data_IF_881290815973
#
_entry.id   IF_881290815973
#
_cell.length_a   1.000
_cell.length_b   1.000
_cell.length_c   1.000
_cell.angle_alpha   90.00
_cell.angle_beta   90.00
_cell.angle_gamma   90.00
#
_symmetry.space_group_name_H-M   'P 1'
#
loop_
_entity.id
_entity.type
_entity.pdbx_description
1 polymer ?
#
# COMPACT_ATOMS: atom_id res chain seq x y z
N UNK A 1 -16.55 -8.11 -13.69
CA UNK A 1 -17.23 -8.73 -11.73
C UNK A 1 -17.93 -7.21 -11.18
N UNK A 2 -19.09 -7.36 -11.07
CA UNK A 2 -19.82 -6.16 -10.58
C UNK A 2 -20.64 -6.80 -9.19
N UNK A 3 -20.04 -6.04 -7.67
CA UNK A 3 -20.44 -6.45 -6.72
C UNK A 3 -21.92 -5.76 -6.39
N UNK A 4 -23.58 -5.96 -6.42
CA UNK A 4 -24.40 -5.23 -6.31
C UNK A 4 -24.41 -4.36 -5.16
N UNK A 5 -23.52 -5.31 -4.18
CA UNK A 5 -23.88 -4.04 -2.59
C UNK A 5 -23.11 -3.12 -2.64
N UNK A 6 -21.87 -3.13 -3.33
CA UNK A 6 -21.05 -2.11 -3.30
C UNK A 6 -21.43 -0.87 -3.96
N UNK A 7 -22.74 -1.02 -5.13
CA UNK A 7 -23.11 0.12 -5.49
C UNK A 7 -24.84 0.35 -4.87
N UNK A 8 -24.83 -0.32 -3.46
CA UNK A 8 -26.06 0.20 -2.96
C UNK A 8 -25.46 1.13 -1.73
N UNK A 9 -24.31 1.30 -1.12
CA UNK A 9 -24.48 2.30 0.22
C UNK A 9 -23.10 3.11 -0.69
N UNK A 10 -22.68 4.02 -0.91
CA UNK A 10 -21.93 5.28 -1.79
C UNK A 10 -21.43 6.34 -1.12
N UNK A 11 -20.56 6.66 -0.64
CA UNK A 11 -20.65 7.84 -0.57
C UNK A 11 -19.35 8.74 -1.60
N UNK A 12 -19.60 9.55 -2.20
CA UNK A 12 -18.66 10.57 -3.04
C UNK A 12 -18.48 12.01 -2.65
N UNK A 13 -17.32 12.14 -2.69
CA UNK A 13 -16.80 13.93 -2.28
C UNK A 13 -16.17 14.32 -4.22
N UNK A 14 -16.26 15.52 -4.00
CA UNK A 14 -15.65 16.20 -5.35
C UNK A 14 -15.70 18.26 -5.03
N UNK A 15 -14.77 18.13 -5.51
CA UNK A 15 -14.16 19.70 -5.16
C UNK A 15 -14.10 20.55 -6.69
N UNK A 16 -15.15 21.08 -6.78
CA UNK A 16 -15.25 21.76 -8.06
C UNK A 16 -15.74 23.64 -7.69
N UNK A 17 -15.00 24.19 -8.51
CA UNK A 17 -15.39 25.64 -8.61
C UNK A 17 -15.11 26.00 -6.29
N UNK A 18 -14.29 25.72 -5.97
CA UNK A 18 -13.70 26.23 -4.72
C UNK A 18 -14.91 25.64 -3.44
N UNK A 19 -15.63 24.88 -4.21
CA UNK A 19 -16.63 23.50 -3.13
C UNK A 19 -16.84 22.18 -2.76
N UNK A 20 -16.77 21.91 -1.88
CA UNK A 20 -16.15 20.55 -2.00
C UNK A 20 -18.05 20.34 -1.57
N UNK A 21 -18.69 19.20 -2.46
CA UNK A 21 -19.57 18.63 -3.03
C UNK A 21 -20.07 17.26 -2.21
N UNK A 22 -20.42 16.90 -1.63
CA UNK A 22 -20.52 15.40 -0.75
C UNK A 22 -21.94 15.12 -0.99
N UNK A 23 -21.88 13.75 -1.72
CA UNK A 23 -23.19 13.16 -1.45
C UNK A 23 -23.37 11.50 -1.39
N UNK A 24 -24.05 11.25 -0.53
CA UNK A 24 -24.16 9.69 -0.06
C UNK A 24 -25.72 9.54 -0.74
N UNK A 25 -25.67 8.03 -1.18
CA UNK A 25 -25.93 6.86 -1.74
C UNK A 25 -26.51 6.02 -0.56
N UNK A 26 -27.51 5.45 0.06
CA UNK A 26 -28.08 4.68 0.49
C UNK A 26 -29.08 4.02 0.56
N UNK A 27 -29.57 3.04 -0.22
CA UNK A 27 -30.75 2.35 0.23
C UNK A 27 -31.69 1.60 0.80
N UNK A 28 -32.52 1.47 1.86
CA UNK A 28 -32.79 0.94 2.75
C UNK A 28 -32.09 0.78 4.44
N UNK A 29 -31.08 1.33 4.37
CA UNK A 29 -30.45 2.12 5.77
C UNK A 29 -30.71 3.38 6.17
N UNK A 30 -31.06 3.61 7.80
CA UNK A 30 -31.30 4.76 8.55
C UNK A 30 -29.82 5.52 8.03
N UNK A 31 -29.47 6.69 7.49
CA UNK A 31 -28.49 7.51 7.48
C UNK A 31 -28.35 8.61 8.75
N UNK A 32 -27.07 8.37 8.79
CA UNK A 32 -26.98 9.80 9.99
C UNK A 32 -27.08 11.00 9.06
N UNK A 33 -27.20 11.88 9.53
CA UNK A 33 -27.51 13.58 8.71
C UNK A 33 -25.88 14.14 9.17
N UNK A 34 -25.37 13.72 9.95
CA UNK A 34 -24.11 14.17 10.21
C UNK A 34 -22.84 13.27 9.50
N UNK A 35 -22.44 14.37 9.01
CA UNK A 35 -20.35 13.47 7.84
C UNK A 35 -19.75 14.51 9.04
N UNK A 36 -18.46 13.78 8.95
CA UNK A 36 -17.12 14.76 8.98
C UNK A 36 -16.39 14.95 8.02
N UNK A 37 -15.92 16.44 7.85
CA UNK A 37 -15.09 16.96 6.98
C UNK A 37 -13.99 17.17 7.48
N UNK A 38 -13.05 16.60 6.84
CA UNK A 38 -11.17 16.81 7.29
C UNK A 38 -10.53 17.16 6.54
N UNK A 39 -10.04 18.62 6.65
CA UNK A 39 -9.66 19.92 5.60
C UNK A 39 -7.93 19.15 5.71
N UNK A 40 -7.11 19.67 4.82
CA UNK A 40 -5.82 19.26 4.51
C UNK A 40 -4.97 19.45 5.35
N UNK A 41 -5.40 20.34 6.60
CA UNK A 41 -4.63 20.54 8.05
C UNK A 41 -5.07 20.14 8.78
N UNK A 42 -5.36 19.05 9.02
CA UNK A 42 -6.07 18.02 9.48
C UNK A 42 -7.36 18.40 10.43
N UNK A 43 -7.99 19.63 10.46
CA UNK A 43 -8.85 19.60 11.37
C UNK A 43 -10.14 19.73 10.85
N UNK A 44 -11.36 18.43 11.40
CA UNK A 44 -12.38 18.01 11.28
C UNK A 44 -13.53 18.83 11.93
N UNK A 45 -14.39 19.29 10.97
CA UNK A 45 -15.55 19.59 11.36
C UNK A 45 -16.92 19.06 10.88
N UNK A 46 -18.12 19.22 11.64
CA UNK A 46 -19.38 18.39 11.16
C UNK A 46 -19.83 19.08 9.98
N UNK A 47 -20.60 18.29 9.45
CA UNK A 47 -21.88 18.92 8.11
C UNK A 47 -22.69 17.93 8.45
N UNK A 48 -23.72 18.82 7.87
CA UNK A 48 -25.14 17.98 8.20
C UNK A 48 -25.34 18.40 6.32
N UNK A 49 -26.12 16.75 6.08
CA UNK A 49 -26.31 16.52 5.06
C UNK A 49 -28.07 16.73 4.91
N UNK A 50 -28.17 17.29 3.54
CA UNK A 50 -29.65 17.38 3.35
C UNK A 50 -29.92 16.08 2.51
N UNK A 51 -31.66 15.79 2.49
CA UNK A 51 -31.82 14.52 1.74
C UNK A 51 -32.44 15.17 0.51
N UNK A 52 -32.33 14.92 -0.62
CA UNK A 52 -33.61 15.77 -1.59
C UNK A 52 -33.47 14.18 -2.93
N UNK A 53 -34.58 13.93 -3.68
CA UNK A 53 -34.45 13.18 -4.50
C UNK A 53 -34.11 11.49 -3.98
N UNK A 54 -33.93 11.38 -2.83
CA UNK A 54 -33.68 9.97 -2.06
C UNK A 54 -31.73 9.93 -1.97
N UNK A 55 -31.03 10.90 -2.50
CA UNK A 55 -30.09 11.52 -2.02
C UNK A 55 -29.57 12.08 -0.95
N UNK A 56 -28.73 12.12 0.10
CA UNK A 56 -27.66 12.76 0.69
C UNK A 56 -27.27 13.65 0.32
N UNK A 57 -27.03 14.77 0.49
CA UNK A 57 -26.37 16.03 0.08
C UNK A 57 -25.74 16.81 0.85
N UNK A 58 -24.41 17.64 0.59
CA UNK A 58 -23.93 18.95 1.93
C UNK A 58 -23.18 19.49 0.83
N UNK A 59 -22.62 20.88 0.50
CA UNK A 59 -21.37 21.38 0.26
C UNK A 59 -20.79 22.07 1.48
N UNK A 60 -19.69 22.07 1.04
CA UNK A 60 -19.29 22.90 1.80
C UNK A 60 -17.77 23.51 1.15
N UNK A 61 -17.15 25.25 1.68
CA UNK A 61 -16.37 26.32 1.10
C UNK A 61 -14.62 25.01 1.44
N UNK A 62 -14.61 24.41 0.05
CA UNK A 62 -13.12 24.28 -0.31
C UNK A 62 -11.93 25.39 -0.20
N UNK A 63 -11.35 25.73 0.97
CA UNK A 63 -10.23 26.95 0.39
C UNK A 63 -9.14 26.54 0.64
N UNK A 64 -8.56 25.74 1.36
CA UNK A 64 -7.44 24.88 0.74
C UNK A 64 -6.65 24.09 0.29
N UNK A 65 -5.50 24.14 -0.73
CA UNK A 65 -5.09 23.23 -1.46
C UNK A 65 -4.54 21.88 -0.71
N UNK A 66 -5.51 21.16 -1.56
CA UNK A 66 -4.67 19.33 -1.28
C UNK A 66 -5.82 18.75 -0.94
N UNK A 67 -5.54 17.69 0.03
CA UNK A 67 -6.50 15.94 -0.20
C UNK A 67 -7.99 16.73 1.08
N UNK A 68 -9.05 16.96 0.43
CA UNK A 68 -10.21 16.11 1.80
C UNK A 68 -10.16 15.42 1.95
N UNK A 69 -11.13 14.90 3.45
CA UNK A 69 -11.52 13.46 3.52
C UNK A 69 -13.31 13.80 4.16
N UNK A 70 -13.70 13.03 3.71
CA UNK A 70 -15.35 13.19 4.00
C UNK A 70 -15.72 11.25 4.62
N UNK A 71 -16.14 11.59 6.16
CA UNK A 71 -16.62 9.77 6.82
C UNK A 71 -17.55 10.64 7.19
N UNK A 72 -18.27 9.28 7.09
CA UNK A 72 -19.55 8.95 7.42
C UNK A 72 -20.63 7.50 7.73
N UNK A 73 -20.57 6.92 8.52
CA UNK A 73 -21.75 5.33 8.95
C UNK A 73 -20.59 4.66 8.76
N UNK A 74 -18.98 5.12 8.73
CA UNK A 74 -18.13 4.12 8.47
C UNK A 74 -17.48 4.35 6.93
N UNK A 75 -18.28 4.70 6.24
CA UNK A 75 -17.48 5.37 4.40
C UNK A 75 -16.41 6.74 4.91
N UNK A 76 -15.96 6.46 3.64
CA UNK A 76 -14.93 7.61 3.65
C UNK A 76 -14.73 7.66 1.93
N UNK A 77 -14.79 9.19 1.74
CA UNK A 77 -14.95 9.64 0.59
C UNK A 77 -13.78 10.81 0.36
N UNK A 78 -13.15 11.19 -0.76
CA UNK A 78 -11.63 11.86 -0.54
C UNK A 78 -12.13 12.65 -1.81
N UNK A 79 -11.59 14.05 -1.16
CA UNK A 79 -11.75 15.20 -2.73
C UNK A 79 -10.18 15.67 -3.00
N UNK A 80 -9.93 16.55 -3.91
CA UNK A 80 -9.11 17.27 -3.94
C UNK A 80 -9.41 18.12 -4.81
N UNK A 81 -8.91 19.53 -4.64
CA UNK A 81 -9.34 20.60 -5.45
C UNK A 81 -8.37 20.21 -7.17
N UNK A 82 -8.65 19.91 -8.13
CA UNK A 82 -8.19 20.44 -9.95
C UNK A 82 -7.21 21.49 -9.53
N UNK A 83 -6.09 21.25 -9.35
CA UNK A 83 -5.01 22.08 -9.52
C UNK A 83 -4.53 22.60 -10.97
N UNK A 84 -4.57 23.51 -12.19
CA UNK A 84 -4.55 23.69 -12.97
C UNK A 84 -3.40 23.57 -13.48
N UNK A 85 -2.16 24.03 -12.30
CA UNK A 85 -1.18 23.74 -12.79
C UNK A 85 -0.59 23.39 -11.51
N UNK A 86 -0.27 21.90 -11.09
CA UNK A 86 -0.04 21.56 -9.67
C UNK A 86 2.10 21.06 -10.14
N UNK A 87 2.16 21.55 -8.45
CA UNK A 87 3.84 21.27 -9.00
C UNK A 87 4.72 20.13 -9.94
N UNK A 88 3.46 19.21 -9.62
CA UNK A 88 4.54 17.70 -10.28
C UNK A 88 4.35 18.44 -11.79
N UNK A 89 3.64 19.18 -12.72
CA UNK A 89 3.91 19.26 -14.40
C UNK A 89 4.74 20.25 -14.44
N UNK A 90 5.32 20.99 -13.01
CA UNK A 90 6.48 22.78 -13.35
C UNK A 90 7.18 22.14 -14.64
N UNK A 91 8.02 20.37 -14.34
CA UNK A 91 9.33 20.18 -15.18
C UNK A 91 8.78 19.05 -15.64
N UNK A 92 8.49 18.77 -17.26
CA UNK A 92 7.98 17.07 -17.50
C UNK A 92 9.10 16.92 -18.13
N UNK A 93 10.39 17.77 -17.83
CA UNK A 93 11.88 16.81 -19.04
C UNK A 93 12.08 16.14 -17.69
N UNK A 94 12.79 14.80 -18.52
CA UNK A 94 13.32 13.86 -17.79
C UNK A 94 15.07 14.45 -17.73
N UNK A 95 15.38 14.13 -16.37
CA UNK A 95 17.01 14.47 -16.21
C UNK A 95 17.43 13.95 -14.73
N UNK A 96 18.96 14.10 -15.41
CA UNK A 96 20.13 13.19 -14.31
C UNK A 96 20.22 13.88 -13.15
N UNK A 97 20.01 15.38 -13.25
CA UNK A 97 20.93 16.26 -12.78
C UNK A 97 20.65 16.25 -11.10
N UNK A 98 19.11 15.93 -10.69
CA UNK A 98 18.76 16.19 -9.42
C UNK A 98 18.88 15.39 -8.51
N UNK A 99 19.08 13.91 -9.19
CA UNK A 99 19.40 12.75 -8.53
C UNK A 99 21.07 12.48 -8.67
N UNK A 100 21.72 13.47 -9.40
CA UNK A 100 22.86 12.56 -9.74
C UNK A 100 24.11 12.50 -8.56
N UNK A 101 23.39 13.69 -7.33
CA UNK A 101 24.36 13.53 -6.83
C UNK A 101 24.64 12.88 -6.01
N UNK A 102 23.03 12.40 -4.90
CA UNK A 102 22.76 10.86 -4.64
C UNK A 102 23.26 9.47 -5.04
N UNK A 103 22.55 9.78 -6.07
CA UNK A 103 22.77 8.65 -7.08
C UNK A 103 24.82 7.98 -7.02
N UNK A 104 25.54 8.94 -7.13
CA UNK A 104 27.43 9.35 -7.19
C UNK A 104 27.53 8.85 -5.28
N UNK A 105 26.85 9.58 -4.68
CA UNK A 105 27.20 9.30 -3.29
C UNK A 105 26.48 7.63 -2.27
N UNK A 106 25.50 6.87 -3.25
CA UNK A 106 25.56 6.10 -2.83
C UNK A 106 26.00 4.40 -3.79
N UNK A 107 27.05 5.26 -4.23
CA UNK A 107 27.79 4.14 -5.34
C UNK A 107 26.50 3.88 -6.85
N UNK A 108 25.69 4.27 -6.74
CA UNK A 108 24.98 3.56 -7.84
C UNK A 108 25.26 4.54 -9.44
N UNK A 109 24.48 4.65 -10.09
CA UNK A 109 24.68 5.07 -11.41
C UNK A 109 23.14 5.92 -11.85
N UNK A 110 23.02 6.55 -12.81
CA UNK A 110 21.74 7.06 -13.46
C UNK A 110 22.40 6.45 -15.05
N UNK A 111 21.19 5.87 -16.00
CA UNK A 111 21.50 5.15 -17.04
C UNK A 111 20.14 5.91 -18.16
N UNK A 112 20.21 6.16 -19.26
CA UNK A 112 19.05 6.60 -20.26
C UNK A 112 18.82 5.17 -20.67
N UNK A 113 17.46 5.27 -20.49
CA UNK A 113 16.25 4.15 -21.45
C UNK A 113 16.77 4.34 -22.61
N UNK A 114 16.74 5.49 -23.19
CA UNK A 114 16.39 5.32 -25.00
C UNK A 114 17.80 5.30 -25.21
N UNK A 115 19.04 5.23 -24.93
CA UNK A 115 20.31 4.72 -25.44
C UNK A 115 20.49 3.57 -24.94
N UNK A 116 20.39 2.59 -23.76
CA UNK A 116 20.39 1.37 -23.40
C UNK A 116 19.78 1.07 -22.01
N UNK A 117 19.24 -0.21 -21.79
CA UNK A 117 18.24 -0.52 -20.93
C UNK A 117 19.26 -1.46 -19.78
N UNK A 118 20.03 -1.18 -18.21
CA UNK A 118 20.87 -1.80 -17.55
C UNK A 118 20.45 -2.90 -17.51
N UNK A 119 20.92 -4.27 -17.11
CA UNK A 119 20.47 -5.57 -16.67
C UNK A 119 20.28 -5.16 -15.41
N UNK A 120 19.33 -5.32 -14.17
CA UNK A 120 19.40 -5.72 -12.83
C UNK A 120 19.81 -6.51 -12.18
N UNK A 121 21.21 -6.46 -11.68
CA UNK A 121 21.44 -7.75 -10.82
C UNK A 121 21.67 -7.72 -9.14
N UNK A 122 21.12 -8.53 -8.23
CA UNK A 122 21.34 -8.58 -7.24
C UNK A 122 22.96 -8.23 -6.15
N UNK A 123 22.85 -7.55 -5.75
CA UNK A 123 24.44 -7.57 -5.10
C UNK A 123 24.78 -7.30 -3.37
N UNK A 124 25.12 -8.03 -2.99
CA UNK A 124 25.65 -7.81 -1.37
C UNK A 124 26.09 -6.45 -1.24
N UNK A 125 25.45 -5.77 -0.19
CA UNK A 125 26.01 -4.63 0.58
C UNK A 125 27.75 -4.20 0.84
N UNK A 126 27.71 -2.88 0.01
CA UNK A 126 29.44 -2.64 0.12
C UNK A 126 29.38 -2.96 -0.97
N UNK A 127 29.18 -3.82 -2.03
CA UNK A 127 29.91 -3.93 -3.34
C UNK A 127 29.82 -2.73 -4.31
N UNK A 128 30.07 -2.90 -5.34
CA UNK A 128 29.95 -1.78 -6.59
C UNK A 128 28.23 -2.06 -7.05
N UNK A 129 27.72 -0.84 -6.90
CA UNK A 129 25.94 -0.52 -7.46
C UNK A 129 25.89 -0.34 -8.94
N UNK A 130 26.81 -0.46 -9.60
CA UNK A 130 26.73 -0.58 -11.17
C UNK A 130 28.08 -0.90 -11.82
N UNK A 131 27.82 -1.20 -13.16
CA UNK A 131 29.02 -1.38 -13.81
C UNK A 131 28.49 -0.72 -15.42
N UNK A 132 29.35 -1.10 -15.87
CA UNK A 132 28.77 -0.66 -17.74
C UNK A 132 27.53 -1.00 -18.15
N UNK A 133 27.17 -2.28 -18.05
CA UNK A 133 25.85 -2.87 -18.65
C UNK A 133 24.66 -3.40 -17.06
N UNK A 134 24.93 -2.97 -16.50
CA UNK A 134 23.96 -3.55 -15.27
C UNK A 134 24.27 -2.34 -13.94
N UNK A 135 22.73 -2.81 -13.14
CA UNK A 135 22.88 -1.83 -12.30
C UNK A 135 22.27 -2.58 -10.73
N UNK A 136 22.97 -2.48 -9.58
CA UNK A 136 22.39 -2.98 -8.55
C UNK A 136 21.78 -2.90 -7.53
N UNK A 137 20.93 -3.80 -7.40
CA UNK A 137 19.84 -3.68 -6.13
C UNK A 137 20.61 -4.36 -4.83
N UNK A 138 20.97 -4.18 -3.91
CA UNK A 138 21.89 -4.15 -2.74
C UNK A 138 20.78 -5.50 -2.06
N UNK A 139 21.22 -6.67 -2.51
CA UNK A 139 19.96 -7.72 -0.91
C UNK A 139 20.56 -7.19 0.12
N UNK A 140 19.23 -7.03 1.39
CA UNK A 140 19.16 -6.99 2.61
C UNK A 140 19.22 -8.19 2.34
N UNK A 141 20.14 -8.66 3.91
CA UNK A 141 19.33 -10.16 4.34
C UNK A 141 18.73 -9.79 5.45
N UNK A 142 17.83 -8.95 5.73
CA UNK A 142 16.97 -8.94 6.89
C UNK A 142 16.34 -10.33 7.06
N UNK A 143 16.74 -10.56 8.35
CA UNK A 143 15.89 -11.99 8.75
C UNK A 143 14.60 -11.53 8.77
N UNK A 144 13.57 -12.39 7.69
CA UNK A 144 12.51 -12.03 7.49
C UNK A 144 12.06 -12.71 8.98
N UNK A 145 11.79 -12.35 10.29
CA UNK A 145 11.21 -12.35 11.20
C UNK A 145 9.33 -13.62 10.95
N UNK A 146 9.72 -14.53 10.43
CA UNK A 146 8.31 -15.32 9.67
C UNK A 146 8.25 -16.79 9.43
N UNK A 147 9.82 -17.43 9.07
CA UNK A 147 10.19 -17.99 8.66
C UNK A 147 10.57 -19.09 9.58
N UNK A 148 9.69 -19.58 10.46
CA UNK A 148 9.90 -20.68 11.32
C UNK A 148 10.43 -22.11 10.31
N UNK A 149 11.71 -21.87 10.43
CA UNK A 149 12.25 -23.35 9.69
C UNK A 149 12.64 -23.78 10.49
N UNK A 150 11.44 -24.69 10.38
CA UNK A 150 11.51 -26.28 11.89
C UNK A 150 12.40 -26.90 10.70
N UNK A 151 13.39 -26.75 11.99
CA UNK A 151 14.63 -27.54 11.88
C UNK A 151 14.77 -29.02 12.44
N UNK A 152 14.46 -30.31 11.43
CA UNK A 152 14.08 -31.57 12.07
C UNK A 152 15.20 -31.95 13.11
N UNK A 153 14.72 -32.00 14.33
CA UNK A 153 15.75 -32.39 15.35
C UNK A 153 16.35 -33.95 15.38
N UNK A 154 16.23 -34.41 14.27
CA UNK A 154 16.29 -35.92 14.14
C UNK A 154 16.28 -36.21 12.83
N UNK A 155 17.71 -36.57 11.97
CA UNK A 155 16.71 -37.26 10.35
C UNK A 155 15.73 -38.35 10.46
N UNK A 156 15.04 -38.41 9.54
CA UNK A 156 13.81 -39.05 9.30
C UNK A 156 14.13 -41.17 9.48
N UNK A 157 15.16 -41.12 9.05
CA UNK A 157 16.20 -42.75 8.65
C UNK A 157 16.17 -43.01 10.47
N UNK A 158 17.13 -42.03 10.80
CA UNK A 158 17.38 -42.12 12.73
C UNK A 158 16.35 -42.86 13.52
N UNK A 159 15.16 -41.44 12.92
CA UNK A 159 13.85 -42.32 13.98
C UNK A 159 13.38 -43.36 13.21
N UNK A 160 13.54 -43.63 12.41
CA UNK A 160 13.08 -45.02 11.92
C UNK A 160 13.20 -46.21 12.79
N UNK A 161 14.93 -46.47 12.76
CA UNK A 161 16.00 -47.10 13.24
C UNK A 161 15.35 -46.97 14.68
N UNK A 162 15.30 -46.00 15.63
CA UNK A 162 14.88 -46.06 17.34
C UNK A 162 13.40 -46.65 17.15
N UNK A 163 12.64 -46.23 16.22
CA UNK A 163 11.35 -47.11 16.22
C UNK A 163 11.41 -48.21 15.86
N UNK A 164 12.60 -49.23 15.10
CA UNK A 164 11.99 -50.52 15.22
C UNK A 164 13.06 -50.87 16.70
N UNK A 165 13.92 -50.66 16.83
CA UNK A 165 14.52 -50.81 18.38
C UNK A 165 13.90 -51.37 19.30
N UNK A 166 12.72 -49.99 19.18
CA UNK A 166 12.01 -49.61 20.68
C UNK A 166 10.54 -51.16 20.14
N UNK A 167 10.59 -51.14 19.03
CA UNK A 167 9.48 -52.07 19.02
C UNK A 167 10.12 -53.60 19.10
N UNK A 168 10.97 -53.98 19.09
CA UNK A 168 12.05 -55.26 18.81
C UNK A 168 12.37 -55.62 20.07
N UNK A 169 12.38 -54.44 21.86
CA UNK A 169 13.04 -54.69 22.56
C UNK A 169 11.50 -55.19 23.09
N UNK A 170 10.12 -54.48 22.42
CA UNK A 170 8.80 -54.75 23.33
C UNK A 170 8.41 -56.04 23.01
N UNK A 171 8.55 -56.62 21.67
CA UNK A 171 8.60 -57.79 21.46
C UNK A 171 9.32 -58.84 22.20
N UNK A 172 10.52 -58.18 22.49
CA UNK A 172 10.86 -59.46 23.16
C UNK A 172 10.86 -59.70 24.63
N UNK A 173 9.92 -58.24 25.13
CA UNK A 173 10.08 -58.76 26.29
C UNK A 173 8.77 -59.14 26.59
N UNK A 174 7.85 -59.35 25.68
CA UNK A 174 6.43 -59.66 25.64
C UNK A 174 6.10 -61.27 25.43
N UNK A 175 7.32 -61.58 24.60
CA UNK A 175 7.16 -63.06 23.97
C UNK A 175 8.30 -63.67 24.83
N UNK A 176 8.67 -63.17 26.35
CA UNK A 176 9.28 -64.31 27.42
C UNK A 176 8.21 -64.27 28.16
#
# INVERSE_FOLDING_TARGET
MKEPDLEENRLTARIENGQLEIERHAAGQPVSPEAFVTAPDGKRQPLTLTRTNGVWHATAPATMPGIWSVRQDGLVAFASPVSHDPIERQDLRATATVMGASAKASGGSVSWIADHTPHLRQVPTGSAMSGSDWMGLPVTTAAVAGETRTKDLVPAWAALLAALIFLAIGWWREGH
#
